data_IF_778990473737
#
_entry.id   IF_778990473737
#
_cell.length_a   1.000
_cell.length_b   1.000
_cell.length_c   1.000
_cell.angle_alpha   90.00
_cell.angle_beta   90.00
_cell.angle_gamma   90.00
#
_symmetry.space_group_name_H-M   'P 1'
#
loop_
_entity.id
_entity.type
_entity.pdbx_description
1 polymer ?
#
# COMPACT_ATOMS: atom_id res chain seq x y z
N UNK A 1 66.06 12.72 -22.79
CA UNK A 1 65.63 13.70 -22.31
C UNK A 1 63.79 12.94 -22.43
N UNK A 2 63.48 12.09 -21.29
CA UNK A 2 62.16 11.41 -21.64
C UNK A 2 61.62 11.14 -20.03
N UNK A 3 61.29 12.28 -19.15
CA UNK A 3 60.81 12.01 -18.22
C UNK A 3 59.66 13.10 -17.62
N UNK A 4 59.50 14.24 -18.24
CA UNK A 4 58.74 15.48 -17.96
C UNK A 4 57.63 14.95 -18.53
N UNK A 5 57.32 14.31 -19.85
CA UNK A 5 55.90 14.23 -20.52
C UNK A 5 54.86 13.16 -20.14
N UNK A 6 55.15 12.22 -19.04
CA UNK A 6 54.10 11.30 -18.65
C UNK A 6 53.47 12.20 -17.10
N UNK A 7 53.78 13.21 -16.76
CA UNK A 7 53.35 13.91 -15.25
C UNK A 7 52.55 14.18 -15.19
N UNK A 8 51.86 15.11 -16.92
CA UNK A 8 51.34 16.26 -17.17
C UNK A 8 49.91 15.70 -18.05
N UNK A 9 49.78 14.25 -18.23
CA UNK A 9 48.66 13.79 -18.59
C UNK A 9 47.90 12.68 -17.77
N UNK A 10 49.00 12.51 -16.24
CA UNK A 10 48.13 12.06 -15.37
C UNK A 10 46.95 12.72 -14.66
N UNK A 11 47.35 14.31 -14.30
CA UNK A 11 46.66 15.12 -13.99
C UNK A 11 45.16 15.77 -14.50
N UNK A 12 45.17 15.39 -15.62
CA UNK A 12 43.76 15.51 -16.68
C UNK A 12 43.05 14.42 -16.31
N UNK A 13 43.53 13.29 -16.01
CA UNK A 13 42.40 11.69 -16.12
C UNK A 13 41.86 12.02 -14.57
N UNK A 14 42.40 12.92 -13.66
CA UNK A 14 41.45 12.31 -12.19
C UNK A 14 40.08 13.45 -11.90
N UNK A 15 39.54 14.49 -12.78
CA UNK A 15 38.64 15.40 -12.22
C UNK A 15 37.37 14.45 -13.33
N UNK A 16 37.59 13.53 -14.01
CA UNK A 16 36.65 13.05 -15.01
C UNK A 16 36.11 12.27 -14.37
N UNK A 17 36.89 11.21 -13.49
CA UNK A 17 36.18 10.19 -12.65
C UNK A 17 35.74 10.44 -11.46
N UNK A 18 35.18 11.30 -11.17
CA UNK A 18 35.07 12.23 -9.92
C UNK A 18 33.91 12.26 -10.42
N UNK A 19 33.80 12.91 -11.68
CA UNK A 19 31.59 13.01 -11.82
C UNK A 19 30.91 12.03 -12.46
N UNK A 20 31.72 11.36 -12.42
CA UNK A 20 30.72 9.65 -12.66
C UNK A 20 30.32 8.70 -11.44
N UNK A 21 30.42 9.39 -10.23
CA UNK A 21 30.48 8.39 -9.14
C UNK A 21 29.20 8.84 -8.12
N UNK A 22 28.53 9.96 -8.41
CA UNK A 22 27.41 10.07 -7.79
C UNK A 22 26.24 9.68 -8.47
N UNK A 23 25.82 8.60 -8.16
CA UNK A 23 24.69 7.69 -7.84
C UNK A 23 23.97 8.44 -6.82
N UNK A 24 22.61 9.00 -8.01
CA UNK A 24 21.72 9.74 -7.07
C UNK A 24 21.17 8.95 -6.30
N UNK A 25 20.83 9.39 -4.83
CA UNK A 25 20.64 9.02 -3.85
C UNK A 25 19.02 7.65 -4.26
N UNK A 26 18.90 7.23 -4.46
CA UNK A 26 17.04 6.48 -4.30
C UNK A 26 15.97 7.00 -3.76
N UNK A 27 14.85 7.13 -3.89
CA UNK A 27 13.75 7.45 -3.13
C UNK A 27 12.93 6.17 -2.90
N UNK A 28 12.10 6.73 -1.71
CA UNK A 28 10.68 5.75 -1.18
C UNK A 28 10.09 6.50 -0.98
N UNK A 29 8.88 5.25 -1.85
CA UNK A 29 7.29 5.74 -1.81
C UNK A 29 7.00 4.87 -1.23
N UNK A 30 6.03 5.15 0.16
CA UNK A 30 5.14 4.94 0.87
C UNK A 30 3.63 4.42 0.33
N UNK A 31 2.33 3.85 0.08
CA UNK A 31 1.14 3.93 0.18
C UNK A 31 0.68 2.50 0.25
N UNK A 32 -0.66 2.67 0.39
CA UNK A 32 -1.36 1.79 0.09
C UNK A 32 -1.87 1.05 -1.56
N UNK A 33 -1.75 -0.27 -1.50
CA UNK A 33 -1.52 -1.21 -2.67
C UNK A 33 -3.22 -1.04 -3.11
N UNK A 34 -3.66 -0.41 -3.82
CA UNK A 34 -4.86 -0.59 -5.32
C UNK A 34 -4.84 -2.20 -5.79
N UNK A 35 -4.00 -1.93 -6.65
CA UNK A 35 -3.85 -3.41 -7.80
C UNK A 35 -2.49 -4.20 -7.35
N UNK A 36 -2.35 -5.10 -7.86
CA UNK A 36 -1.57 -6.33 -7.71
C UNK A 36 -1.92 -7.44 -8.60
N UNK A 37 -0.80 -7.18 -9.47
CA UNK A 37 -0.43 -8.00 -11.16
C UNK A 37 0.13 -8.72 -10.76
N UNK A 38 -0.08 -10.10 -10.44
CA UNK A 38 1.40 -11.07 -10.21
C UNK A 38 1.85 -11.74 -11.50
N UNK A 39 0.89 -11.76 -12.59
CA UNK A 39 1.36 -12.07 -13.97
C UNK A 39 2.36 -10.97 -14.98
N UNK A 40 2.08 -9.98 -14.61
CA UNK A 40 2.94 -9.04 -14.95
C UNK A 40 4.08 -8.39 -14.16
N UNK A 41 4.25 -9.04 -12.81
CA UNK A 41 4.65 -8.60 -11.89
C UNK A 41 4.60 -6.74 -11.37
N UNK A 42 3.43 -6.44 -11.25
CA UNK A 42 3.67 -4.99 -11.31
C UNK A 42 2.41 -4.35 -9.89
N UNK A 43 2.50 -2.95 -9.42
CA UNK A 43 1.74 -3.13 -8.43
C UNK A 43 1.13 -1.39 -8.82
N UNK A 44 0.30 -1.29 -8.27
CA UNK A 44 -0.68 0.08 -8.32
C UNK A 44 -0.66 0.58 -6.68
N UNK A 45 0.07 1.69 -5.87
CA UNK A 45 -0.45 2.52 -4.96
C UNK A 45 -0.75 3.79 -4.81
N UNK A 46 -1.72 4.01 -3.68
CA UNK A 46 -1.61 5.33 -3.47
C UNK A 46 -0.74 5.52 -2.87
N UNK A 47 -0.03 6.94 -2.94
CA UNK A 47 1.27 7.62 -1.65
C UNK A 47 0.36 7.74 -0.59
N UNK A 48 0.90 7.61 0.41
CA UNK A 48 0.96 7.64 1.86
C UNK A 48 1.56 9.42 1.78
N UNK A 49 0.90 10.49 1.99
CA UNK A 49 1.86 11.97 2.00
C UNK A 49 2.12 11.77 3.29
N UNK A 50 1.80 11.59 4.06
CA UNK A 50 2.13 11.54 5.79
C UNK A 50 3.54 10.76 5.85
N UNK A 51 3.80 9.74 4.96
CA UNK A 51 4.78 8.88 5.40
C UNK A 51 4.66 7.97 6.80
N UNK A 52 3.43 7.86 7.27
CA UNK A 52 2.96 7.46 8.72
C UNK A 52 2.41 5.96 8.51
N UNK A 53 2.51 5.19 8.71
CA UNK A 53 1.64 3.74 8.95
C UNK A 53 0.78 3.94 9.79
N UNK A 54 0.76 4.53 10.57
CA UNK A 54 -0.45 4.62 11.58
C UNK A 54 -1.19 5.65 11.80
N UNK A 55 -0.75 6.58 11.14
CA UNK A 55 -1.96 7.67 10.89
C UNK A 55 -1.83 7.68 9.47
N UNK A 56 -2.06 7.31 8.18
CA UNK A 56 -1.63 8.03 6.96
C UNK A 56 -2.82 9.06 5.94
N UNK A 57 -2.44 9.66 5.08
CA UNK A 57 -3.04 10.33 4.16
C UNK A 57 -3.02 10.04 2.77
N UNK A 58 -3.81 9.25 2.64
CA UNK A 58 -3.85 8.52 1.05
C UNK A 58 -4.96 9.49 -0.08
N UNK A 59 -4.51 10.50 0.33
CA UNK A 59 -4.76 11.87 -0.91
C UNK A 59 -4.35 12.27 -2.13
N UNK A 60 -3.22 11.17 -2.65
CA UNK A 60 -2.60 11.74 -3.49
C UNK A 60 -2.96 11.03 -4.85
N UNK A 61 -3.35 11.87 -5.49
CA UNK A 61 -3.47 11.28 -7.14
C UNK A 61 -2.53 12.01 -7.89
N UNK A 62 -1.94 11.12 -9.48
CA UNK A 62 -2.44 9.94 -9.62
C UNK A 62 -1.95 8.64 -8.75
N UNK A 63 -2.23 7.72 -8.62
CA UNK A 63 -1.73 6.31 -8.63
C UNK A 63 -0.42 5.89 -9.42
N UNK A 64 0.24 5.65 -8.28
CA UNK A 64 1.63 5.25 -8.71
C UNK A 64 1.59 3.68 -8.89
N UNK A 65 2.33 3.40 -10.44
CA UNK A 65 2.45 1.82 -10.57
C UNK A 65 3.87 1.76 -10.84
N UNK A 66 4.29 0.61 -10.39
CA UNK A 66 5.85 0.05 -10.27
C UNK A 66 5.79 -1.21 -11.09
N UNK A 67 6.66 -1.47 -11.68
CA UNK A 67 7.26 -3.08 -11.75
C UNK A 67 7.73 -3.61 -10.19
N UNK A 68 7.81 -4.56 -10.34
CA UNK A 68 8.55 -5.43 -9.02
C UNK A 68 10.04 -6.13 -9.47
N UNK A 69 11.09 -5.82 -8.52
CA UNK A 69 11.89 -6.45 -8.48
C UNK A 69 11.80 -8.07 -9.24
N UNK A 70 12.95 -8.24 -9.69
CA UNK A 70 12.91 -10.01 -10.37
C UNK A 70 13.85 -10.58 -9.38
N UNK A 71 14.52 -10.18 -9.03
CA UNK A 71 15.11 -10.81 -7.49
C UNK A 71 14.38 -11.37 -6.63
N UNK A 72 14.27 -12.22 -5.70
CA UNK A 72 13.18 -12.49 -4.73
C UNK A 72 13.79 -12.05 -3.26
N UNK A 73 15.45 -11.80 -3.32
CA UNK A 73 16.05 -11.24 -2.24
C UNK A 73 15.43 -9.76 -2.23
N UNK A 74 15.03 -8.98 -3.25
CA UNK A 74 14.82 -7.35 -3.32
C UNK A 74 12.91 -7.43 -3.17
N UNK A 75 12.13 -8.42 -2.65
CA UNK A 75 10.92 -8.66 -2.74
C UNK A 75 10.44 -9.47 -1.07
N UNK A 76 9.75 -8.28 -0.88
CA UNK A 76 8.75 -8.74 0.75
C UNK A 76 7.78 -9.84 -0.01
N UNK A 77 7.01 -10.24 1.14
CA UNK A 77 5.77 -11.24 0.95
C UNK A 77 4.92 -10.36 -0.44
N UNK A 78 4.24 -10.73 -1.14
CA UNK A 78 3.32 -10.41 -2.01
C UNK A 78 1.88 -9.57 -1.32
N UNK A 79 1.69 -8.19 -2.27
CA UNK A 79 0.61 -7.63 -1.64
C UNK A 79 -0.93 -7.98 -1.75
N UNK A 80 -1.75 -7.52 -0.63
CA UNK A 80 -3.49 -7.59 -1.35
C UNK A 80 -3.89 -6.44 -1.71
N UNK A 81 -4.44 -6.13 -2.91
CA UNK A 81 -5.32 -4.81 -2.81
C UNK A 81 -6.49 -4.66 -2.73
N UNK A 82 -6.47 -2.94 -2.04
CA UNK A 82 -8.30 -3.23 -1.78
C UNK A 82 -8.49 -1.65 -1.67
N UNK A 83 -9.46 -1.74 -2.43
CA UNK A 83 -10.30 0.04 -2.27
C UNK A 83 -10.22 1.04 -1.71
N UNK A 84 -10.71 0.51 -0.35
CA UNK A 84 -10.80 1.46 0.96
C UNK A 84 -9.47 2.45 1.60
N UNK A 85 -9.51 3.02 1.16
CA UNK A 85 -8.60 4.68 1.20
C UNK A 85 -8.83 4.90 3.06
N UNK A 86 -10.27 4.78 3.41
CA UNK A 86 -10.30 5.31 4.66
C UNK A 86 -12.07 5.08 5.04
N UNK A 87 -12.14 4.68 6.54
CA UNK A 87 -13.22 4.28 7.28
C UNK A 87 -13.13 5.62 8.37
N UNK A 88 -14.64 7.04 8.36
CA UNK A 88 -14.56 7.36 9.19
C UNK A 88 -15.99 6.85 10.15
N UNK A 89 -16.12 6.15 11.19
CA UNK A 89 -16.84 5.89 11.86
C UNK A 89 -17.82 6.86 12.54
N UNK A 90 -17.08 7.95 12.62
CA UNK A 90 -17.51 9.07 13.07
C UNK A 90 -18.53 9.57 12.36
N UNK A 91 -18.27 10.40 11.64
CA UNK A 91 -19.03 11.01 10.02
C UNK A 91 -19.97 9.91 9.66
N UNK A 92 -19.74 8.63 9.50
CA UNK A 92 -20.27 7.55 8.87
C UNK A 92 -20.21 7.87 7.06
N UNK A 93 -18.19 7.80 6.77
CA UNK A 93 -18.12 7.94 5.97
C UNK A 93 -17.41 7.03 5.18
N UNK A 94 -17.40 6.68 4.17
CA UNK A 94 -16.17 5.56 3.66
C UNK A 94 -15.72 5.74 2.11
N UNK A 95 -14.71 6.32 2.01
CA UNK A 95 -14.01 6.50 1.09
C UNK A 95 -12.61 5.75 0.43
N UNK A 96 -13.56 5.25 -1.08
CA UNK A 96 -13.13 4.28 -1.77
C UNK A 96 -12.03 5.09 -3.00
N UNK A 97 -11.07 4.30 -3.40
CA UNK A 97 -10.73 4.49 -4.96
C UNK A 97 -11.25 3.90 -6.03
N UNK A 98 -12.04 4.79 -6.93
CA UNK A 98 -12.78 4.05 -8.42
C UNK A 98 -11.49 3.93 -9.35
N UNK A 99 -11.59 3.05 -9.49
CA UNK A 99 -10.92 2.59 -10.72
C UNK A 99 -11.23 3.12 -11.96
N UNK A 100 -12.26 3.32 -11.92
CA UNK A 100 -13.48 3.12 -13.55
C UNK A 100 -12.84 5.16 -13.84
N UNK A 101 -12.97 5.76 -12.25
CA UNK A 101 -12.87 7.58 -12.79
C UNK A 101 -11.18 7.88 -12.24
N UNK A 102 -10.68 6.87 -11.94
CA UNK A 102 -9.47 7.07 -11.17
C UNK A 102 -8.91 8.28 -10.28
N UNK A 103 -10.43 8.43 -9.43
CA UNK A 103 -10.55 9.40 -8.43
C UNK A 103 -11.29 8.94 -7.26
N UNK A 104 -11.44 9.14 -5.61
CA UNK A 104 -11.59 9.28 -4.44
C UNK A 104 -13.15 9.43 -4.99
N UNK A 105 -14.20 8.14 -4.19
CA UNK A 105 -15.41 8.68 -4.00
C UNK A 105 -15.23 8.13 -2.72
N UNK A 106 -15.89 9.57 -1.66
CA UNK A 106 -16.79 9.67 -0.25
C UNK A 106 -18.03 9.00 -0.31
N UNK A 107 -18.39 8.17 0.25
CA UNK A 107 -19.88 7.63 0.35
C UNK A 107 -20.28 7.55 1.90
N UNK A 108 -21.39 8.25 2.01
CA UNK A 108 -22.13 7.95 3.38
C UNK A 108 -23.21 6.55 3.42
N UNK A 109 -22.77 6.03 4.93
CA UNK A 109 -23.16 4.54 5.22
C UNK A 109 -23.97 5.11 6.28
N UNK A 110 -25.10 4.20 6.26
CA UNK A 110 -25.69 3.84 7.21
C UNK A 110 -24.75 2.95 8.69
N UNK A 111 -24.78 3.49 9.33
CA UNK A 111 -24.08 2.14 10.94
C UNK A 111 -24.94 1.32 11.09
N UNK A 112 -25.00 -0.33 11.49
CA UNK A 112 -25.65 -0.92 11.61
C UNK A 112 -25.48 -1.72 12.92
N UNK A 113 -24.06 -1.53 12.92
CA UNK A 113 -22.96 -2.57 13.97
C UNK A 113 -21.97 -1.67 14.27
N UNK A 114 -21.21 -1.54 15.54
CA UNK A 114 -20.13 -0.91 15.58
C UNK A 114 -19.73 -1.12 16.92
N UNK A 115 -18.01 -1.48 16.99
CA UNK A 115 -17.69 -2.49 17.83
C UNK A 115 -16.11 -1.70 18.05
N UNK A 116 -15.44 -1.06 19.10
CA UNK A 116 -14.16 -1.14 19.46
C UNK A 116 -13.68 -1.97 20.16
N UNK A 117 -12.41 -1.98 20.33
CA UNK A 117 -11.27 -2.58 21.30
C UNK A 117 -11.37 -3.76 20.58
N UNK A 118 -11.93 -3.68 19.47
CA UNK A 118 -11.33 -5.51 18.64
C UNK A 118 -9.65 -5.48 18.14
N UNK A 119 -9.03 -5.75 19.07
CA UNK A 119 -7.61 -6.45 18.36
C UNK A 119 -7.72 -7.75 17.50
N UNK A 120 -6.61 -8.05 16.55
CA UNK A 120 -6.90 -9.07 15.93
C UNK A 120 -6.84 -10.27 16.37
N UNK A 121 -6.89 -10.74 17.40
CA UNK A 121 -7.07 -11.97 18.21
C UNK A 121 -8.34 -11.94 19.03
N UNK A 122 -9.26 -10.85 18.47
CA UNK A 122 -10.51 -10.89 19.57
C UNK A 122 -11.44 -12.37 18.62
N UNK A 123 -12.49 -12.91 19.40
CA UNK A 123 -13.25 -13.88 18.41
C UNK A 123 -13.88 -13.21 17.22
N UNK A 124 -14.35 -12.06 17.38
CA UNK A 124 -15.05 -11.91 16.28
C UNK A 124 -14.34 -11.62 15.38
N UNK A 125 -13.21 -11.57 15.50
CA UNK A 125 -11.88 -11.52 14.11
C UNK A 125 -11.41 -12.01 13.82
N UNK A 126 -10.66 -13.39 14.89
CA UNK A 126 -9.81 -14.58 14.71
C UNK A 126 -10.65 -16.09 14.88
N UNK A 127 -10.05 -16.60 14.61
CA UNK A 127 -10.83 -18.11 14.78
C UNK A 127 -9.50 -19.19 15.52
N UNK A 128 -10.01 -19.11 16.72
CA UNK A 128 -9.11 -20.31 17.10
C UNK A 128 -9.33 -21.59 17.00
N UNK A 129 -9.83 -22.24 16.46
CA UNK A 129 -9.73 -23.74 16.36
C UNK A 129 -9.11 -23.75 14.93
N UNK A 130 -9.40 -23.01 13.92
CA UNK A 130 -8.52 -23.00 12.73
C UNK A 130 -7.05 -22.27 12.85
N UNK A 131 -6.52 -21.71 13.64
CA UNK A 131 -5.68 -20.67 14.21
C UNK A 131 -5.89 -19.70 12.69
N UNK A 132 -6.70 -18.90 12.28
CA UNK A 132 -6.41 -18.21 11.22
C UNK A 132 -7.52 -16.59 11.52
N UNK A 133 -6.92 -15.38 10.75
CA UNK A 133 -7.66 -14.66 11.02
C UNK A 133 -9.41 -14.67 10.11
N UNK A 134 -10.24 -14.97 10.43
CA UNK A 134 -11.06 -14.19 9.86
C UNK A 134 -11.45 -13.14 8.33
N UNK A 135 -11.81 -13.84 7.32
CA UNK A 135 -12.15 -13.14 6.17
C UNK A 135 -12.61 -11.52 6.30
N UNK A 136 -12.16 -10.24 5.85
CA UNK A 136 -12.67 -9.24 5.65
C UNK A 136 -12.57 -8.72 4.73
N UNK A 137 -13.33 -7.89 4.23
CA UNK A 137 -14.71 -7.29 4.16
C UNK A 137 -15.50 -8.88 4.19
N UNK A 138 -16.88 -8.77 5.15
CA UNK A 138 -17.62 -9.83 4.61
C UNK A 138 -19.11 -8.57 3.73
N UNK A 139 -19.70 -8.96 2.56
CA UNK A 139 -20.39 -8.32 1.76
C UNK A 139 -21.53 -9.23 2.15
N UNK A 140 -23.14 -8.48 2.64
CA UNK A 140 -24.06 -9.32 2.69
C UNK A 140 -25.10 -8.44 1.36
N UNK A 141 -25.25 -8.85 0.26
CA UNK A 141 -26.21 -8.24 -0.81
C UNK A 141 -27.46 -8.53 -0.24
N UNK A 142 -28.15 -9.21 0.78
CA UNK A 142 -29.53 -9.69 0.51
C UNK A 142 -29.66 -8.37 1.81
N UNK A 143 -29.03 -8.28 2.71
CA UNK A 143 -28.89 -7.18 3.99
C UNK A 143 -28.76 -6.36 3.49
N UNK A 144 -28.01 -5.66 2.43
CA UNK A 144 -26.99 -4.84 2.03
C UNK A 144 -26.44 -3.97 2.77
N UNK A 145 -25.43 -4.90 3.36
CA UNK A 145 -24.22 -4.70 4.49
C UNK A 145 -23.08 -5.23 4.52
N UNK A 146 -21.99 -3.85 4.49
CA UNK A 146 -21.32 -4.79 4.75
C UNK A 146 -20.14 -4.59 5.86
N UNK A 147 -19.67 -6.07 6.69
CA UNK A 147 -19.24 -5.87 7.40
C UNK A 147 -17.36 -5.85 7.38
N UNK A 148 -16.62 -4.44 8.14
CA UNK A 148 -15.48 -3.87 8.03
C UNK A 148 -14.49 -4.06 8.98
N UNK A 149 -13.77 -5.40 9.45
CA UNK A 149 -12.63 -4.87 10.62
C UNK A 149 -11.32 -4.07 9.87
N UNK A 150 -11.06 -3.20 11.17
CA UNK A 150 -10.09 -1.91 11.08
C UNK A 150 -9.01 -2.70 11.71
N UNK A 151 -8.50 -3.68 11.60
CA UNK A 151 -6.85 -3.66 12.39
C UNK A 151 -6.06 -2.40 13.45
N UNK A 152 -5.61 -1.33 12.36
CA UNK A 152 -5.63 -0.66 12.59
C UNK A 152 -6.07 0.48 14.18
N UNK A 153 -7.56 0.41 13.73
CA UNK A 153 -8.52 1.54 14.55
C UNK A 153 -8.92 0.39 15.67
N UNK A 154 -7.88 -1.04 15.58
CA UNK A 154 -9.10 -1.87 16.66
C UNK A 154 -10.60 -1.68 16.73
N UNK A 155 -11.09 -1.67 15.11
CA UNK A 155 -12.72 -1.59 15.02
C UNK A 155 -13.33 -2.78 14.31
N UNK A 156 -14.62 -3.12 14.29
CA UNK A 156 -15.76 -3.95 13.44
C UNK A 156 -16.74 -3.40 13.36
N UNK A 157 -16.88 -2.81 11.94
CA UNK A 157 -18.19 -1.66 11.85
C UNK A 157 -19.24 -2.46 10.82
N UNK A 158 -20.33 -2.66 10.83
CA UNK A 158 -21.58 -3.42 10.03
C UNK A 158 -21.86 -1.78 9.54
N UNK A 159 -22.10 -1.65 8.02
CA UNK A 159 -22.43 -0.88 7.29
C UNK A 159 -23.29 -1.00 6.48
N UNK A 160 -24.52 -0.08 6.44
CA UNK A 160 -25.07 -0.35 5.20
C UNK A 160 -24.95 0.60 4.01
N UNK A 161 -25.12 0.29 3.20
CA UNK A 161 -24.74 1.09 2.00
C UNK A 161 -26.03 0.93 0.76
N UNK A 162 -26.00 1.90 -0.27
CA UNK A 162 -26.86 2.22 -1.26
C UNK A 162 -27.00 0.99 -2.06
N UNK A 163 -28.09 0.51 -2.83
CA UNK A 163 -27.88 -0.93 -3.79
C UNK A 163 -26.55 -0.58 -4.71
N UNK A 164 -26.83 0.05 -5.43
CA UNK A 164 -25.63 0.55 -6.73
C UNK A 164 -24.41 0.53 -6.38
N UNK A 165 -24.14 0.33 -4.94
CA UNK A 165 -22.53 0.20 -4.90
C UNK A 165 -22.01 -1.83 -4.67
N UNK A 166 -23.08 -2.39 -3.90
CA UNK A 166 -23.11 -3.83 -4.46
C UNK A 166 -22.73 -4.52 -5.56
N UNK A 167 -22.62 -3.10 -6.68
CA UNK A 167 -22.36 -4.15 -8.08
C UNK A 167 -20.61 -3.99 -8.27
N UNK A 168 -19.82 -3.31 -7.30
CA UNK A 168 -18.49 -3.25 -7.45
C UNK A 168 -17.89 -4.47 -6.27
N UNK A 169 -16.76 -4.69 -7.07
CA UNK A 169 -15.78 -6.33 -6.45
C UNK A 169 -16.07 -5.84 -4.54
N UNK A 170 -15.89 -6.71 -3.91
CA UNK A 170 -15.80 -6.70 -2.49
C UNK A 170 -14.59 -6.70 -1.86
N UNK A 171 -13.42 -6.44 -3.09
CA UNK A 171 -11.95 -5.73 -2.80
C UNK A 171 -12.39 -4.32 -2.70
N UNK A 172 -13.08 -3.82 -3.05
CA UNK A 172 -13.85 -2.27 -2.72
C UNK A 172 -13.28 -1.72 -1.61
N UNK A 173 -13.93 -3.03 -0.91
CA UNK A 173 -14.46 -2.29 0.69
C UNK A 173 -13.11 -3.07 2.06
N UNK A 174 -12.38 -3.85 0.98
CA UNK A 174 -11.23 -4.16 1.63
C UNK A 174 -9.86 -2.78 2.12
N UNK A 175 -8.71 -3.36 2.97
CA UNK A 175 -7.97 -2.35 3.11
C UNK A 175 -6.77 -3.28 1.94
N UNK A 176 -6.32 -2.61 1.03
CA UNK A 176 -5.02 -3.08 0.97
C UNK A 176 -4.51 -3.00 1.61
N UNK A 177 -3.08 -4.00 1.24
CA UNK A 177 -1.68 -3.85 2.18
C UNK A 177 -0.82 -2.45 1.89
N UNK A 178 0.33 -1.80 2.83
CA UNK A 178 0.86 -1.15 3.20
C UNK A 178 2.23 -1.86 2.62
N UNK A 179 2.42 -1.02 1.30
CA UNK A 179 3.58 -0.87 0.63
C UNK A 179 4.86 0.01 1.19
N UNK A 180 5.87 -0.12 0.50
CA UNK A 180 7.13 0.49 0.21
C UNK A 180 7.80 0.31 -0.52
N UNK A 181 8.00 1.27 -1.85
CA UNK A 181 8.95 0.84 -3.05
C UNK A 181 9.90 1.74 -2.97
N UNK A 182 11.72 1.14 -2.79
CA UNK A 182 12.86 1.95 -3.37
C UNK A 182 12.43 1.90 -4.37
N UNK A 183 13.10 2.83 -5.12
CA UNK A 183 13.14 3.30 -6.65
C UNK A 183 14.59 4.01 -6.99
N UNK A 184 15.25 4.07 -8.14
CA UNK A 184 15.71 5.05 -8.88
C UNK A 184 15.26 5.75 -10.15
N UNK A 185 14.50 5.24 -11.00
CA UNK A 185 13.87 5.02 -12.01
C UNK A 185 12.14 5.34 -11.56
N UNK A 186 11.67 5.85 -11.97
CA UNK A 186 10.25 6.23 -11.49
C UNK A 186 9.65 5.12 -12.22
N UNK A 187 8.80 4.45 -11.30
CA UNK A 187 7.66 2.98 -12.23
C UNK A 187 8.76 1.82 -12.13
N UNK A 188 9.90 2.17 -11.90
CA UNK A 188 10.83 0.62 -11.64
C UNK A 188 10.99 0.76 -9.77
N UNK A 189 10.77 -0.48 -9.70
CA UNK A 189 10.78 -0.73 -7.96
C UNK A 189 12.11 -1.86 -8.26
N UNK A 190 13.47 -0.86 -7.27
CA UNK A 190 14.41 -1.78 -7.06
C UNK A 190 14.08 -2.42 -5.81
N UNK A 191 13.71 -2.19 -5.13
CA UNK A 191 13.01 -2.71 -3.52
C UNK A 191 11.74 -2.77 -3.39
N UNK A 192 11.00 -4.02 -3.10
CA UNK A 192 9.52 -4.03 -2.80
C UNK A 192 9.06 -4.31 -1.83
N UNK A 193 8.90 -4.09 -0.34
CA UNK A 193 8.19 -4.06 0.98
C UNK A 193 6.88 -4.28 1.62
N UNK A 194 6.32 -5.80 1.37
CA UNK A 194 5.04 -5.16 1.87
C UNK A 194 5.22 -5.18 3.63
N UNK A 195 5.00 -3.73 3.99
CA UNK A 195 5.38 -3.49 5.06
C UNK A 195 4.04 -4.20 6.32
N UNK A 196 2.07 -3.98 5.90
CA UNK A 196 1.63 -4.79 6.67
C UNK A 196 1.82 -6.28 7.12
N UNK A 197 2.50 -6.85 6.44
CA UNK A 197 3.27 -8.23 6.29
C UNK A 197 4.05 -8.87 7.02
N UNK A 198 4.94 -7.50 6.72
CA UNK A 198 6.36 -7.41 7.42
C UNK A 198 6.43 -7.45 9.01
N UNK A 199 7.20 -7.91 9.99
CA UNK A 199 6.87 -7.11 11.05
C UNK A 199 9.03 -6.65 11.15
N UNK A 200 8.87 -5.52 11.04
CA UNK A 200 9.99 -4.42 10.70
C UNK A 200 10.40 -3.90 12.04
N UNK A 201 10.07 -4.68 13.41
CA UNK A 201 10.43 -4.47 14.70
C UNK A 201 10.68 -5.53 15.43
N UNK A 202 10.81 -7.14 14.91
CA UNK A 202 11.58 -7.95 15.27
C UNK A 202 12.81 -7.88 14.47
N UNK A 203 14.05 -7.37 15.35
CA UNK A 203 14.91 -7.85 15.38
C UNK A 203 15.39 -9.83 15.63
#
# INVERSE_FOLDING_TARGET
>A
MTRKSIWRTLLVALPVALLMGCSEPGKVDQGRVIKYDAAAKTITMIRDRANDAQKPDYTVLPPMTYTLPSNPDEMGPEPKAGGRMKIDNKKNQITIFDPTTQNFKTIDFVMIDFKENIDKEHPLVYDKDTDKPKKFPVVDKDKKTVTIYSGRQKTLSVIQLPEEYFSMPDSTWDAGDEARVFYKEEGKALRFMNVSKTNIYKK
#
